data_IF_439107465579
#
_entry.id   IF_439107465579
#
_cell.length_a   1.000
_cell.length_b   1.000
_cell.length_c   1.000
_cell.angle_alpha   90.00
_cell.angle_beta   90.00
_cell.angle_gamma   90.00
#
_symmetry.space_group_name_H-M   'P 1'
#
loop_
_entity.id
_entity.type
_entity.pdbx_description
1 polymer ?
#
# COMPACT_ATOMS: atom_id res chain seq x y z
N UNK A 1 7.41 -43.76 -30.10
CA UNK A 1 8.08 -42.44 -30.81
C UNK A 1 8.27 -41.85 -29.29
N UNK A 2 9.41 -41.78 -28.78
CA UNK A 2 9.85 -41.76 -26.91
C UNK A 2 9.87 -39.59 -27.27
N UNK A 3 8.73 -39.35 -26.29
CA UNK A 3 8.41 -38.15 -25.92
C UNK A 3 9.69 -37.68 -25.48
N UNK A 4 10.91 -36.65 -26.28
CA UNK A 4 11.61 -35.51 -25.36
C UNK A 4 10.88 -34.74 -24.10
N UNK A 5 11.40 -34.85 -23.03
CA UNK A 5 11.27 -34.25 -21.98
C UNK A 5 12.68 -33.39 -21.49
N UNK A 6 12.49 -32.30 -21.55
CA UNK A 6 13.20 -31.68 -21.12
C UNK A 6 13.41 -30.64 -19.47
N UNK A 7 14.23 -31.34 -18.83
CA UNK A 7 14.23 -30.35 -17.41
C UNK A 7 15.08 -28.98 -17.28
N UNK A 8 14.16 -28.06 -16.95
CA UNK A 8 14.29 -26.84 -16.08
C UNK A 8 14.45 -26.90 -14.57
N UNK A 9 15.43 -26.07 -14.04
CA UNK A 9 15.29 -26.05 -12.66
C UNK A 9 13.43 -25.76 -12.20
N UNK A 10 13.02 -26.64 -11.95
CA UNK A 10 11.66 -27.11 -10.98
C UNK A 10 10.25 -27.41 -11.90
N UNK A 11 10.15 -27.37 -13.32
CA UNK A 11 9.23 -28.06 -13.52
C UNK A 11 9.24 -28.77 -14.55
N UNK A 12 8.55 -30.27 -14.63
CA UNK A 12 8.82 -31.24 -16.44
C UNK A 12 7.12 -30.66 -17.16
N UNK A 13 7.92 -30.11 -18.20
CA UNK A 13 6.76 -29.55 -19.63
C UNK A 13 7.07 -30.17 -20.89
N UNK A 14 5.69 -30.66 -21.14
CA UNK A 14 5.45 -31.36 -22.37
C UNK A 14 6.04 -30.76 -23.57
N UNK A 15 7.38 -31.61 -24.42
CA UNK A 15 7.16 -30.83 -25.88
C UNK A 15 6.38 -29.87 -26.60
N UNK A 16 5.31 -30.38 -26.66
CA UNK A 16 3.80 -30.18 -27.35
C UNK A 16 3.35 -28.53 -26.85
N UNK A 17 3.99 -28.72 -25.06
CA UNK A 17 3.67 -27.29 -24.54
C UNK A 17 4.31 -25.88 -24.23
N UNK A 18 5.97 -25.98 -25.39
CA UNK A 18 6.47 -25.34 -25.65
C UNK A 18 6.36 -24.14 -26.12
N UNK A 19 4.80 -23.85 -26.86
CA UNK A 19 4.79 -23.24 -27.27
C UNK A 19 4.18 -21.86 -26.45
N UNK A 20 3.88 -22.58 -25.41
CA UNK A 20 3.09 -21.59 -24.30
C UNK A 20 3.78 -21.13 -23.58
N UNK A 21 5.29 -21.53 -23.49
CA UNK A 21 6.61 -21.17 -22.87
C UNK A 21 6.66 -19.79 -23.56
N UNK A 22 6.67 -19.69 -24.77
CA UNK A 22 7.45 -19.13 -25.74
C UNK A 22 6.33 -18.06 -25.95
N UNK A 23 5.58 -18.34 -25.62
CA UNK A 23 3.96 -17.18 -25.28
C UNK A 23 3.72 -16.14 -24.41
N UNK A 24 3.87 -17.09 -23.17
CA UNK A 24 4.14 -16.69 -21.75
C UNK A 24 5.43 -15.59 -21.70
N UNK A 25 6.57 -15.90 -22.29
CA UNK A 25 7.42 -14.66 -22.43
C UNK A 25 7.40 -13.95 -23.19
N UNK A 26 6.72 -14.06 -24.24
CA UNK A 26 5.90 -12.60 -25.53
C UNK A 26 5.52 -11.88 -24.54
N UNK A 27 4.04 -13.10 -24.42
CA UNK A 27 3.36 -11.80 -23.16
C UNK A 27 3.82 -10.62 -21.89
N UNK A 28 4.87 -11.61 -21.73
CA UNK A 28 5.64 -11.04 -20.47
C UNK A 28 6.47 -9.77 -20.80
N UNK A 29 7.12 -9.98 -21.71
CA UNK A 29 7.93 -8.80 -22.22
C UNK A 29 6.96 -7.54 -22.98
N UNK A 30 5.78 -8.02 -24.16
CA UNK A 30 5.03 -7.00 -24.18
C UNK A 30 4.65 -6.25 -22.86
N UNK A 31 4.06 -6.94 -21.97
CA UNK A 31 3.27 -5.78 -20.85
C UNK A 31 4.45 -5.52 -20.24
N UNK A 32 5.97 -5.50 -19.83
CA UNK A 32 7.10 -4.66 -19.73
C UNK A 32 7.17 -3.75 -20.46
N UNK A 33 7.46 -3.82 -22.03
CA UNK A 33 7.43 -2.32 -22.76
C UNK A 33 6.12 -1.45 -22.54
N UNK A 34 4.76 -1.98 -22.79
CA UNK A 34 4.14 -1.47 -22.38
C UNK A 34 3.81 -0.17 -20.65
N UNK A 35 4.20 -1.31 -20.16
CA UNK A 35 4.73 -0.28 -18.95
C UNK A 35 5.31 0.52 -18.38
N UNK A 36 6.84 0.20 -19.47
CA UNK A 36 7.75 1.31 -19.30
C UNK A 36 7.18 2.84 -20.22
N UNK A 37 6.43 2.64 -21.11
CA UNK A 37 5.62 3.66 -21.50
C UNK A 37 4.82 4.60 -21.13
N UNK A 38 4.32 3.83 -20.49
CA UNK A 38 2.90 4.25 -19.57
C UNK A 38 3.64 5.04 -18.55
N UNK A 39 4.36 4.49 -17.57
CA UNK A 39 5.51 5.05 -16.71
C UNK A 39 5.84 6.52 -16.29
N UNK A 40 5.75 7.14 -18.25
CA UNK A 40 6.53 8.00 -18.74
C UNK A 40 5.51 9.31 -18.92
N UNK A 41 4.19 8.14 -19.43
CA UNK A 41 3.06 9.16 -19.69
C UNK A 41 1.44 8.99 -18.83
N UNK A 42 1.61 8.28 -17.88
CA UNK A 42 0.27 8.18 -17.05
C UNK A 42 0.79 7.25 -15.72
N UNK A 43 1.17 7.74 -14.56
CA UNK A 43 1.42 7.08 -13.52
C UNK A 43 0.40 6.44 -12.56
N UNK A 44 -0.57 6.66 -13.07
CA UNK A 44 -1.75 5.85 -12.57
C UNK A 44 -2.84 4.82 -13.68
N UNK A 45 -2.68 4.62 -14.91
CA UNK A 45 -3.46 4.50 -15.94
C UNK A 45 -4.68 3.37 -15.28
N UNK A 46 -5.63 2.96 -16.01
CA UNK A 46 -7.31 2.39 -16.11
C UNK A 46 -6.86 1.01 -16.84
N UNK A 47 -7.53 0.19 -17.23
CA UNK A 47 -7.29 -1.39 -17.35
C UNK A 47 -7.72 -0.58 -18.91
N UNK A 48 -8.73 0.22 -19.24
CA UNK A 48 -8.99 0.18 -20.80
C UNK A 48 -7.92 1.27 -21.20
N UNK A 49 -7.27 2.05 -20.73
CA UNK A 49 -5.93 2.89 -21.14
C UNK A 49 -4.94 1.48 -21.58
N UNK A 50 -4.72 1.22 -21.04
CA UNK A 50 -3.37 -0.22 -20.84
C UNK A 50 -3.96 -1.19 -22.23
N UNK A 51 -5.19 -1.49 -22.11
CA UNK A 51 -5.67 -2.21 -23.24
C UNK A 51 -5.59 -1.53 -24.46
N UNK A 52 -5.93 0.02 -24.75
CA UNK A 52 -5.57 0.45 -25.94
C UNK A 52 -4.28 0.90 -26.65
N UNK A 53 -3.17 0.92 -25.25
CA UNK A 53 -1.79 0.79 -25.34
C UNK A 53 -0.97 -0.72 -26.17
N UNK A 54 -1.84 -1.58 -25.56
CA UNK A 54 -1.68 -2.76 -25.68
C UNK A 54 -1.74 -2.73 -27.06
N UNK A 55 -2.69 -2.98 -27.62
CA UNK A 55 -3.20 -2.99 -28.66
C UNK A 55 -2.46 -2.44 -29.48
N UNK A 56 -2.18 -0.76 -29.66
CA UNK A 56 -1.08 -0.35 -30.63
C UNK A 56 0.55 -0.87 -30.67
N UNK A 57 0.82 -1.76 -29.95
CA UNK A 57 1.99 -2.26 -29.61
C UNK A 57 2.38 -3.70 -30.19
N UNK A 58 1.28 -4.33 -30.44
CA UNK A 58 1.00 -6.07 -30.38
C UNK A 58 0.40 -5.84 -32.16
N UNK A 59 1.50 -6.69 -32.88
CA UNK A 59 0.38 -7.12 -34.36
C UNK A 59 -0.58 -8.13 -34.22
N UNK A 60 -1.05 -8.60 -32.53
CA UNK A 60 -2.27 -9.47 -32.58
C UNK A 60 -2.89 -8.94 -31.55
N UNK A 61 -4.33 -8.62 -31.83
CA UNK A 61 -5.24 -8.08 -31.06
C UNK A 61 -5.26 -8.67 -29.43
N UNK A 62 -5.13 -10.24 -29.94
CA UNK A 62 -5.58 -11.41 -28.42
C UNK A 62 -4.65 -10.78 -27.48
N UNK A 63 -3.72 -10.30 -27.80
CA UNK A 63 -2.89 -10.26 -26.49
C UNK A 63 -3.25 -8.99 -25.72
N UNK A 64 -4.05 -8.08 -25.98
CA UNK A 64 -4.82 -7.51 -24.94
C UNK A 64 -5.56 -7.75 -23.88
N UNK A 65 -6.00 -9.35 -24.06
CA UNK A 65 -6.42 -10.38 -22.32
C UNK A 65 -6.15 -9.75 -21.62
N UNK A 66 -7.32 -10.53 -20.22
CA UNK A 66 -7.03 -9.71 -19.10
C UNK A 66 -5.37 -10.05 -17.92
N UNK A 67 -5.32 -10.77 -18.86
CA UNK A 67 -3.55 -11.57 -17.54
C UNK A 67 -2.76 -10.72 -18.39
N UNK A 68 -2.02 -10.32 -18.99
CA UNK A 68 -1.61 -8.88 -19.85
C UNK A 68 -2.00 -8.09 -19.55
N UNK A 69 -3.31 -7.46 -19.47
CA UNK A 69 -4.06 -6.17 -18.93
C UNK A 69 -3.39 -6.00 -17.88
N UNK A 70 -3.27 -7.13 -16.99
CA UNK A 70 -3.05 -7.41 -14.88
C UNK A 70 -1.62 -7.02 -15.12
N UNK A 71 -0.68 -8.10 -15.99
CA UNK A 71 0.57 -8.04 -15.75
C UNK A 71 1.15 -6.37 -16.38
N UNK A 72 0.57 -5.75 -17.03
CA UNK A 72 0.98 -4.10 -17.29
C UNK A 72 0.48 -3.59 -16.18
N UNK A 73 -0.77 -3.16 -15.42
CA UNK A 73 -1.23 -2.72 -14.38
C UNK A 73 -0.02 -3.01 -13.47
N UNK A 74 0.06 -4.35 -13.10
CA UNK A 74 1.47 -4.49 -12.09
C UNK A 74 2.64 -4.12 -12.26
N UNK A 75 3.31 -3.80 -13.43
CA UNK A 75 4.09 -3.21 -13.93
C UNK A 75 4.43 -1.87 -13.99
N UNK A 76 3.19 -1.59 -14.50
CA UNK A 76 2.99 0.04 -14.23
C UNK A 76 2.98 0.74 -12.94
N UNK A 77 2.36 -0.16 -11.98
CA UNK A 77 2.51 -0.46 -10.39
C UNK A 77 3.59 -0.17 -10.07
N UNK A 78 4.09 0.74 -9.16
CA UNK A 78 5.39 1.30 -8.74
C UNK A 78 6.25 0.06 -8.42
N UNK A 79 7.12 -0.24 -8.46
CA UNK A 79 8.04 -1.21 -7.91
C UNK A 79 7.87 -0.80 -6.18
N UNK A 80 7.39 -1.63 -5.56
CA UNK A 80 6.56 -1.66 -4.47
C UNK A 80 7.82 -1.69 -3.11
N UNK A 81 9.00 -1.75 -3.91
CA UNK A 81 9.90 -1.89 -2.38
C UNK A 81 10.82 0.45 -3.10
N UNK A 82 10.44 0.66 -4.16
CA UNK A 82 11.24 1.91 -4.36
C UNK A 82 10.17 3.36 -3.83
N UNK A 83 8.94 2.87 -4.17
CA UNK A 83 8.02 3.93 -3.13
C UNK A 83 7.91 3.78 -2.19
N UNK A 84 8.25 3.03 -1.33
CA UNK A 84 7.74 2.75 0.47
C UNK A 84 8.56 3.29 0.69
N UNK A 85 9.88 4.31 0.05
CA UNK A 85 10.37 5.22 1.26
C UNK A 85 9.91 6.15 1.82
N UNK A 86 10.02 6.30 2.87
CA UNK A 86 8.95 7.03 4.24
C UNK A 86 7.67 6.60 4.05
N UNK A 87 7.08 5.89 3.97
CA UNK A 87 6.07 4.78 4.49
C UNK A 87 6.21 3.99 5.73
N UNK A 88 5.33 4.57 6.77
CA UNK A 88 5.15 3.98 7.97
C UNK A 88 6.79 4.66 8.95
N UNK A 89 7.63 5.85 8.52
CA UNK A 89 7.63 6.27 9.54
C UNK A 89 7.14 7.97 9.55
N UNK A 90 7.95 8.33 10.94
CA UNK A 90 7.18 9.46 11.55
C UNK A 90 7.38 10.69 10.51
N UNK A 91 6.30 11.57 11.22
CA UNK A 91 6.46 12.59 10.11
C UNK A 91 7.69 13.80 10.68
N UNK A 92 8.09 14.60 9.84
CA UNK A 92 8.48 15.64 9.76
C UNK A 92 8.11 17.30 10.51
N UNK A 93 6.76 16.75 9.89
CA UNK A 93 5.89 18.01 9.85
C UNK A 93 5.25 18.42 11.51
N UNK A 94 5.17 19.56 11.88
CA UNK A 94 4.67 19.55 12.91
C UNK A 94 3.27 19.26 13.43
N UNK A 95 2.00 19.55 12.56
CA UNK A 95 0.89 19.44 12.99
C UNK A 95 0.60 18.07 12.89
N UNK A 96 0.49 17.24 11.85
CA UNK A 96 0.37 16.43 11.27
C UNK A 96 1.32 15.06 11.43
N UNK A 97 0.61 13.86 12.15
CA UNK A 97 1.50 11.92 12.67
C UNK A 97 1.28 11.26 12.21
N UNK A 98 2.13 10.42 12.21
CA UNK A 98 1.74 9.20 11.43
C UNK A 98 0.63 8.79 12.01
N UNK A 99 -0.13 7.80 11.25
CA UNK A 99 -1.38 7.75 12.07
C UNK A 99 -2.75 8.62 11.83
N UNK A 100 -2.52 9.76 11.76
CA UNK A 100 -3.47 11.20 11.49
C UNK A 100 -4.75 10.70 11.12
N UNK A 101 -6.10 10.53 11.03
CA UNK A 101 -7.08 10.58 10.57
C UNK A 101 -7.29 11.77 9.05
N UNK A 102 -7.73 12.03 7.88
CA UNK A 102 -7.76 13.01 7.60
C UNK A 102 -8.65 13.14 6.52
N UNK A 103 -9.56 14.26 5.75
CA UNK A 103 -10.42 14.59 4.90
C UNK A 103 -9.42 15.21 4.05
N UNK A 104 -10.52 15.48 2.75
CA UNK A 104 -10.33 16.67 1.65
C UNK A 104 -10.40 17.51 2.24
N UNK A 105 -9.01 18.48 2.08
CA UNK A 105 -8.99 20.00 3.14
C UNK A 105 -9.18 21.29 1.87
N UNK A 106 -9.23 22.19 2.41
CA UNK A 106 -9.52 23.34 1.50
C UNK A 106 -9.00 23.55 -0.20
N UNK A 107 -7.50 23.62 -0.12
CA UNK A 107 -6.77 23.53 -1.33
C UNK A 107 -7.25 22.13 -1.92
N UNK A 108 -8.05 21.35 -1.67
CA UNK A 108 -8.19 19.85 -2.68
C UNK A 108 -7.94 20.05 -4.42
N UNK A 109 -7.50 19.60 -5.07
CA UNK A 109 -7.63 19.32 -6.32
C UNK A 109 -7.51 18.38 -7.27
N UNK A 110 -7.48 16.98 -6.45
CA UNK A 110 -7.77 15.98 -6.41
C UNK A 110 -9.03 14.84 -7.07
N UNK A 111 -9.85 15.89 -7.38
CA UNK A 111 -11.35 15.03 -7.78
C UNK A 111 -12.10 14.22 -7.04
N UNK A 112 -12.45 13.11 -7.13
CA UNK A 112 -13.25 12.16 -6.00
C UNK A 112 -12.48 10.86 -5.88
N UNK A 113 -11.26 11.03 -5.80
CA UNK A 113 -10.10 9.82 -5.57
C UNK A 113 -10.38 9.56 -3.95
N UNK A 114 -10.46 10.54 -3.12
CA UNK A 114 -11.06 9.77 -1.73
C UNK A 114 -12.39 9.10 -1.29
N UNK A 115 -13.41 9.51 -2.75
CA UNK A 115 -14.71 8.74 -2.88
C UNK A 115 -15.66 9.84 -1.39
N UNK A 116 -15.00 10.69 -1.07
CA UNK A 116 -16.12 11.15 0.23
C UNK A 116 -15.75 10.41 1.31
N UNK A 117 -14.45 9.47 1.68
CA UNK A 117 -14.17 9.21 3.02
C UNK A 117 -13.40 9.40 3.70
N UNK A 118 -12.87 9.43 4.89
CA UNK A 118 -11.60 9.80 5.28
C UNK A 118 -10.56 8.71 4.95
N UNK A 119 -9.35 9.40 5.57
CA UNK A 119 -7.74 8.39 5.25
C UNK A 119 -7.12 8.09 6.57
N UNK A 120 -5.70 7.86 6.41
CA UNK A 120 -4.98 7.87 7.61
C UNK A 120 -3.63 8.46 6.80
N UNK A 121 -3.01 9.29 7.59
CA UNK A 121 -1.28 9.37 7.08
C UNK A 121 -0.51 8.18 7.39
N UNK A 122 -0.22 7.63 5.90
CA UNK A 122 0.62 6.45 6.02
C UNK A 122 2.21 6.69 6.09
N UNK A 123 3.28 8.05 5.66
CA UNK A 123 3.85 8.30 6.03
C UNK A 123 4.56 9.58 5.24
N UNK A 124 5.35 10.13 5.16
CA UNK A 124 6.12 11.42 3.99
C UNK A 124 6.59 10.71 3.49
N UNK A 125 6.69 11.72 2.22
CA UNK A 125 8.37 11.46 0.96
C UNK A 125 9.44 12.16 1.97
N UNK A 126 10.36 12.14 1.53
CA UNK A 126 12.09 12.33 2.26
C UNK A 126 12.12 13.49 0.76
N UNK A 127 11.97 13.37 -0.12
CA UNK A 127 12.25 14.17 -1.08
C UNK A 127 11.38 15.36 -1.63
N UNK A 128 9.97 15.31 -1.73
CA UNK A 128 9.40 16.07 -2.02
C UNK A 128 8.02 17.03 -0.47
N UNK A 129 8.75 16.84 1.07
CA UNK A 129 7.44 16.85 2.05
C UNK A 129 6.18 16.27 1.49
N UNK A 130 5.43 16.43 0.73
CA UNK A 130 3.93 15.53 0.36
C UNK A 130 4.00 14.51 1.71
N UNK A 131 2.49 14.12 1.78
CA UNK A 131 2.29 13.27 2.53
C UNK A 131 1.54 11.86 2.18
N UNK A 132 1.58 11.10 2.75
CA UNK A 132 1.47 9.53 2.62
C UNK A 132 0.12 9.63 2.70
N UNK A 133 -0.97 9.88 2.12
CA UNK A 133 -2.34 9.01 2.56
C UNK A 133 -3.40 7.91 1.89
N UNK A 134 -3.65 6.68 2.68
CA UNK A 134 -4.30 5.69 2.33
C UNK A 134 -5.83 6.01 2.84
N UNK A 135 -6.48 6.25 1.82
CA UNK A 135 -7.83 6.31 2.02
C UNK A 135 -8.65 5.08 2.39
N UNK A 136 -9.80 5.45 2.71
CA UNK A 136 -10.26 4.03 3.38
C UNK A 136 -11.49 3.09 2.46
N UNK A 137 -11.63 3.72 1.17
CA UNK A 137 -11.64 2.61 -0.14
C UNK A 137 -10.40 2.10 -0.59
N UNK A 138 -9.03 2.09 0.14
CA UNK A 138 -8.11 1.73 -0.59
C UNK A 138 -7.35 2.37 -1.80
N UNK A 139 -7.74 3.19 -1.75
CA UNK A 139 -6.73 4.20 -2.59
C UNK A 139 -5.75 4.73 -1.97
N UNK A 140 -4.30 4.60 -2.46
CA UNK A 140 -3.22 5.16 -1.60
C UNK A 140 -2.33 6.67 -2.33
N UNK A 141 -1.94 7.53 -2.07
CA UNK A 141 -2.06 8.55 -2.77
C UNK A 141 -0.76 9.50 -1.86
N UNK A 142 -0.30 10.32 -2.13
CA UNK A 142 0.63 11.87 -1.69
C UNK A 142 -0.72 13.12 -2.23
N UNK A 143 -0.24 13.99 -0.84
CA UNK A 143 -0.83 15.23 -0.92
C UNK A 143 -0.17 16.39 -0.40
N UNK A 144 -0.47 17.53 -1.14
CA UNK A 144 0.64 18.74 0.00
C UNK A 144 -0.44 19.17 0.87
N UNK A 145 0.68 19.31 2.10
CA UNK A 145 0.59 19.69 3.41
C UNK A 145 1.47 20.54 3.83
N UNK A 146 1.61 21.67 3.32
CA UNK A 146 2.41 22.65 3.55
C UNK A 146 2.05 23.88 4.16
N UNK A 147 2.26 23.75 5.64
CA UNK A 147 2.68 24.57 6.51
C UNK A 147 3.13 25.90 6.61
N UNK A 148 4.16 26.13 5.86
CA UNK A 148 4.75 27.38 5.41
C UNK A 148 3.60 28.23 4.47
N UNK A 149 3.64 27.34 3.24
CA UNK A 149 2.53 28.19 2.57
C UNK A 149 0.98 28.20 2.60
N UNK A 150 0.51 27.78 3.39
CA UNK A 150 -1.07 27.35 3.99
C UNK A 150 -1.86 27.04 2.84
N UNK A 151 -1.23 25.92 2.11
CA UNK A 151 -1.75 24.86 1.60
C UNK A 151 -2.01 23.66 1.67
N UNK A 152 -3.63 23.36 2.44
CA UNK A 152 -3.81 22.37 2.72
C UNK A 152 -4.62 21.16 1.61
N UNK A 153 -3.95 20.65 1.01
CA UNK A 153 -4.99 19.00 0.16
C UNK A 153 -5.52 18.58 1.06
N UNK A 154 -5.10 18.16 2.47
CA UNK A 154 -5.56 17.31 2.74
C UNK A 154 -5.77 18.30 4.79
N UNK A 155 -6.81 17.46 5.21
CA UNK A 155 -7.09 18.24 6.93
C UNK A 155 -7.02 17.11 7.69
N UNK A 156 -6.83 17.25 9.14
CA UNK A 156 -7.08 16.94 9.73
C UNK A 156 -8.18 16.14 10.49
N UNK A 157 -8.78 14.84 10.81
CA UNK A 157 -9.93 14.82 11.41
C UNK A 157 -10.01 13.95 12.49
N UNK A 158 -11.15 13.74 13.29
CA UNK A 158 -11.31 12.30 14.09
C UNK A 158 -12.11 11.40 13.82
N UNK A 159 -11.80 10.61 12.82
CA UNK A 159 -12.98 9.84 12.23
C UNK A 159 -12.21 8.16 12.62
N UNK A 160 -12.81 7.37 13.15
CA UNK A 160 -12.63 5.96 13.12
C UNK A 160 -11.92 5.34 12.03
N UNK A 161 -10.52 4.63 11.84
CA UNK A 161 -10.07 3.86 10.74
C UNK A 161 -11.02 2.67 10.26
N UNK A 162 -11.47 2.82 9.48
CA UNK A 162 -11.82 1.43 8.76
C UNK A 162 -11.52 0.62 8.41
N UNK A 163 -11.28 -0.89 9.00
CA UNK A 163 -10.32 -1.87 8.36
C UNK A 163 -11.31 -2.95 7.16
N UNK A 164 -10.89 -3.24 6.54
CA UNK A 164 -10.83 -3.92 5.27
C UNK A 164 -10.44 -5.06 5.26
N UNK A 165 -10.92 -6.08 5.83
CA UNK A 165 -10.48 -7.97 5.70
C UNK A 165 -8.84 -7.96 6.40
N UNK A 166 -8.68 -6.74 7.09
CA UNK A 166 -7.62 -6.89 8.18
C UNK A 166 -8.06 -6.47 9.59
N UNK A 167 -7.03 -7.25 10.52
CA UNK A 167 -6.90 -7.34 11.66
C UNK A 167 -6.61 -6.13 12.76
N UNK A 168 -5.48 -5.18 11.64
CA UNK A 168 -4.70 -4.44 12.41
C UNK A 168 -4.19 -3.48 11.17
N UNK A 169 -4.38 -2.27 10.67
CA UNK A 169 -3.62 -1.56 10.32
C UNK A 169 -2.59 -0.22 10.86
N UNK A 170 -2.04 0.69 9.85
CA UNK A 170 -1.29 2.19 10.74
C UNK A 170 -2.60 2.69 10.78
N UNK A 171 -2.28 3.77 11.78
CA UNK A 171 -3.29 4.29 12.19
C UNK A 171 -4.65 3.97 13.14
N UNK A 172 -4.79 2.94 13.33
CA UNK A 172 -5.51 2.07 14.22
C UNK A 172 -4.91 2.22 15.59
N UNK A 173 -6.13 2.85 16.38
CA UNK A 173 -6.17 2.88 17.98
C UNK A 173 -5.51 1.47 18.62
N UNK A 174 -4.91 1.56 19.77
CA UNK A 174 -4.59 0.34 20.45
C UNK A 174 -4.83 0.65 21.86
N UNK A 175 -5.05 -0.75 22.64
CA UNK A 175 -4.63 -0.39 24.31
C UNK A 175 -3.94 -1.47 24.64
N UNK A 176 -3.07 -1.49 25.50
CA UNK A 176 -2.74 -3.10 26.35
C UNK A 176 -3.84 -3.90 26.19
N UNK A 177 -3.52 -5.27 26.07
CA UNK A 177 -4.23 -6.18 25.80
C UNK A 177 -4.22 -7.18 26.91
N UNK A 178 -5.04 -8.55 26.48
CA UNK A 178 -5.06 -9.35 27.55
C UNK A 178 -3.83 -9.92 27.99
N UNK A 179 -2.66 -10.44 27.43
CA UNK A 179 -1.68 -10.88 27.62
C UNK A 179 -0.39 -9.93 27.73
N UNK A 180 -0.63 -8.35 28.01
CA UNK A 180 0.59 -7.64 28.41
C UNK A 180 1.19 -7.89 29.50
N UNK A 181 2.23 -7.50 29.60
CA UNK A 181 3.30 -8.48 30.27
C UNK A 181 4.63 -6.75 30.12
N UNK A 182 3.93 -5.79 29.93
CA UNK A 182 5.27 -4.78 29.69
C UNK A 182 5.21 -3.59 31.26
N UNK A 183 4.61 -4.02 32.09
CA UNK A 183 4.24 -3.05 33.06
C UNK A 183 3.83 -1.79 32.36
N UNK A 184 4.34 -0.37 32.60
CA UNK A 184 3.57 0.83 32.36
C UNK A 184 4.31 1.57 31.27
N UNK A 185 4.75 0.62 30.25
CA UNK A 185 5.42 1.11 29.30
C UNK A 185 4.80 1.60 28.29
N UNK A 186 3.45 1.84 27.99
CA UNK A 186 2.51 2.35 27.49
C UNK A 186 2.23 3.95 28.16
N UNK A 187 2.68 3.94 29.31
CA UNK A 187 2.44 5.42 30.07
C UNK A 187 1.03 4.88 31.19
N UNK A 188 0.23 3.58 31.49
CA UNK A 188 -0.55 3.46 32.17
C UNK A 188 -2.09 2.73 31.70
N UNK A 189 -2.60 1.98 32.84
CA UNK A 189 -3.81 1.93 32.43
C UNK A 189 -4.94 3.08 32.27
N UNK A 190 -5.34 2.48 30.59
CA UNK A 190 -6.65 3.03 29.80
C UNK A 190 -5.27 4.69 28.82
N UNK A 191 -3.96 3.75 28.88
CA UNK A 191 -3.22 4.31 27.83
C UNK A 191 -3.66 4.23 26.42
N UNK A 192 -3.63 5.04 25.24
CA UNK A 192 -3.79 5.07 24.13
C UNK A 192 -2.84 4.70 23.13
N UNK A 193 -2.58 3.86 22.42
CA UNK A 193 -1.75 4.52 21.04
C UNK A 193 -2.37 3.92 19.81
N UNK A 194 -0.75 4.55 18.98
CA UNK A 194 -1.63 4.44 17.66
C UNK A 194 -0.44 3.54 16.91
N UNK A 195 -0.81 3.26 15.92
CA UNK A 195 -0.25 1.62 15.22
C UNK A 195 0.47 2.57 14.03
N UNK A 196 1.90 2.33 13.87
CA UNK A 196 2.68 3.06 13.46
C UNK A 196 3.16 1.94 11.82
N UNK A 197 3.65 0.77 12.55
CA UNK A 197 3.94 -0.33 11.18
C UNK A 197 3.21 -1.57 11.57
N UNK A 198 2.77 -2.20 11.01
CA UNK A 198 2.35 -3.59 10.75
C UNK A 198 3.34 -4.48 9.99
N UNK A 199 4.02 -5.25 10.87
CA UNK A 199 5.53 -5.94 10.17
C UNK A 199 5.05 -7.74 9.18
N UNK A 200 5.59 -8.09 8.62
CA UNK A 200 5.24 -9.76 8.12
C UNK A 200 5.35 -10.52 8.91
N UNK A 201 6.22 -10.82 10.66
CA UNK A 201 5.81 -11.64 11.18
C UNK A 201 5.25 -11.04 12.03
N UNK A 202 3.98 -10.60 11.87
CA UNK A 202 2.85 -10.42 12.92
C UNK A 202 2.99 -9.18 14.27
N UNK A 203 4.25 -8.77 13.90
CA UNK A 203 4.56 -7.42 14.88
C UNK A 203 4.05 -6.55 14.89
N UNK A 204 3.51 -5.35 15.71
CA UNK A 204 2.81 -4.01 15.57
C UNK A 204 3.87 -3.50 16.06
N UNK A 205 4.49 -2.29 15.75
CA UNK A 205 5.32 -0.78 16.01
C UNK A 205 4.11 -0.10 16.68
N UNK A 206 4.39 0.71 17.57
CA UNK A 206 3.39 1.41 18.58
C UNK A 206 3.64 2.41 18.81
N UNK A 207 2.75 3.70 18.35
CA UNK A 207 3.22 4.75 19.37
C UNK A 207 2.41 4.93 20.33
N UNK A 208 2.32 5.13 21.68
CA UNK A 208 1.64 5.62 22.74
C UNK A 208 1.52 6.86 23.26
N UNK A 209 0.44 7.42 23.86
CA UNK A 209 0.21 9.06 23.84
C UNK A 209 1.25 9.49 24.88
N UNK A 210 1.78 8.72 25.64
CA UNK A 210 3.14 9.30 25.83
C UNK A 210 4.45 9.60 25.12
N UNK A 211 4.17 9.00 24.28
CA UNK A 211 5.68 9.28 22.87
C UNK A 211 6.28 8.01 23.30
N UNK A 212 6.11 6.94 23.84
CA UNK A 212 7.02 5.95 23.88
C UNK A 212 6.89 4.95 22.62
N UNK A 213 7.51 4.30 22.32
CA UNK A 213 7.26 3.54 20.99
C UNK A 213 7.85 2.37 22.05
N UNK A 214 7.17 1.05 21.30
CA UNK A 214 7.29 -0.02 21.76
C UNK A 214 6.67 -1.23 20.23
N UNK A 215 7.08 -2.44 20.47
CA UNK A 215 7.16 -3.12 19.51
C UNK A 215 6.29 -4.26 19.73
N UNK A 216 4.46 -4.92 19.83
CA UNK A 216 3.79 -5.80 20.28
C UNK A 216 3.40 -6.89 19.20
N UNK A 217 2.64 -7.76 20.05
CA UNK A 217 2.08 -8.87 19.43
C UNK A 217 0.72 -8.74 18.78
N UNK A 218 0.25 -8.84 18.05
CA UNK A 218 -1.24 -8.94 17.78
C UNK A 218 -1.95 -10.51 17.03
N UNK A 219 -2.47 -11.22 17.95
CA UNK A 219 -2.27 -12.41 16.98
C UNK A 219 -1.53 -13.25 16.84
N UNK A 220 -0.33 -13.24 17.26
CA UNK A 220 1.19 -13.62 16.89
C UNK A 220 0.87 -15.06 17.79
N UNK A 221 0.80 -16.15 17.68
CA UNK A 221 0.70 -17.40 18.47
C UNK A 221 -0.25 -17.64 19.16
N UNK A 222 -1.37 -16.75 19.16
CA UNK A 222 -2.67 -16.54 19.97
C UNK A 222 -2.19 -15.53 21.23
N UNK A 223 -0.95 -15.08 21.07
CA UNK A 223 -0.79 -13.91 22.18
C UNK A 223 -1.53 -12.81 21.59
N UNK A 224 -2.28 -12.28 22.53
CA UNK A 224 -3.32 -10.48 22.06
C UNK A 224 -2.04 -9.44 23.47
N UNK A 225 -0.93 -9.09 23.43
CA UNK A 225 -0.35 -8.04 23.69
C UNK A 225 -1.05 -6.66 23.84
N UNK A 226 -1.17 -6.30 22.76
CA UNK A 226 -2.47 -5.31 22.19
C UNK A 226 -3.52 -5.69 22.07
N UNK A 227 -4.44 -4.51 21.42
CA UNK A 227 -5.61 -4.80 21.35
C UNK A 227 -6.27 -2.97 20.51
N UNK A 228 -7.08 -3.06 19.69
CA UNK A 228 -8.64 -2.98 18.77
C UNK A 228 -8.81 -2.12 19.92
N UNK A 229 -8.57 -0.65 20.12
CA UNK A 229 -9.60 0.17 21.13
C UNK A 229 -10.72 0.89 20.30
N UNK A 230 -11.54 0.40 20.58
CA UNK A 230 -12.84 0.08 20.22
C UNK A 230 -13.78 1.63 20.72
N UNK A 231 -14.01 2.72 20.15
CA UNK A 231 -14.91 3.94 20.80
C UNK A 231 -16.60 3.86 20.34
#
# INVERSE_FOLDING_TARGET
MKSAVCETNGKVICCQEIHRLVRMTQVLMLAAEVANDLRKTNSNPTAAEVREKIVQQTSRPDDANDDCVSLVLEFVKPRIKERKKGLYSELVCRTLLLGDRVRRGPDWTFQEQDSGLAGTVVGQDSDSEAVWVEWDNGHLNMYIYDERLDIYSIKKVQEPRVLVDELVAVGCKVTRGKDWTYADADGGPGSVGTVLCVNQDGSVLVRWDSRSTGEYKMEMNGLFEIQIWQV
#
